data_IF_356558430829
#
_entry.id   IF_356558430829
#
_cell.length_a   1.000
_cell.length_b   1.000
_cell.length_c   1.000
_cell.angle_alpha   90.00
_cell.angle_beta   90.00
_cell.angle_gamma   90.00
#
_symmetry.space_group_name_H-M   'P 1'
#
loop_
_entity.id
_entity.type
_entity.pdbx_description
1 polymer ?
#
# COMPACT_ATOMS: atom_id res chain seq x y z
N UNK A 1 -20.66 -69.03 49.98
CA UNK A 1 -19.71 -68.41 48.95
C UNK A 1 -19.83 -66.61 48.93
N UNK A 2 -18.56 -66.03 49.50
CA UNK A 2 -18.88 -64.55 48.87
C UNK A 2 -18.12 -64.19 48.15
N UNK A 3 -18.95 -64.02 46.66
CA UNK A 3 -17.85 -63.34 45.88
C UNK A 3 -17.17 -61.45 45.85
N UNK A 4 -16.55 -61.41 45.86
CA UNK A 4 -15.80 -60.10 46.06
C UNK A 4 -15.74 -59.88 44.30
N UNK A 5 -16.44 -58.72 43.78
CA UNK A 5 -16.18 -57.87 43.03
C UNK A 5 -14.71 -56.96 43.16
N UNK A 6 -13.54 -57.00 42.72
CA UNK A 6 -12.34 -56.15 41.99
C UNK A 6 -12.95 -55.14 41.28
N UNK A 7 -13.21 -53.44 41.42
CA UNK A 7 -12.78 -52.59 40.31
C UNK A 7 -11.64 -52.46 40.23
N UNK A 8 -11.51 -52.53 38.66
CA UNK A 8 -9.84 -52.27 38.09
C UNK A 8 -10.19 -50.87 37.55
N UNK A 9 -9.84 -49.61 38.02
CA UNK A 9 -9.79 -48.47 38.01
C UNK A 9 -8.71 -47.54 37.05
N UNK A 10 -9.11 -47.92 35.69
CA UNK A 10 -8.31 -47.28 34.26
C UNK A 10 -7.93 -45.92 34.86
N UNK A 11 -6.93 -45.18 35.68
CA UNK A 11 -6.37 -44.18 35.16
C UNK A 11 -6.08 -43.89 33.85
N UNK A 12 -7.03 -43.06 33.01
CA UNK A 12 -6.33 -42.46 32.00
C UNK A 12 -5.65 -40.91 31.56
N UNK A 13 -4.69 -41.40 31.77
CA UNK A 13 -3.40 -40.00 31.59
C UNK A 13 -3.12 -39.10 30.38
N UNK A 14 -4.19 -38.07 30.51
CA UNK A 14 -4.10 -37.09 29.32
C UNK A 14 -2.82 -36.83 29.46
N UNK A 15 -2.49 -36.88 28.22
CA UNK A 15 -1.58 -36.44 27.50
C UNK A 15 -1.75 -35.12 27.23
N UNK A 16 -1.63 -34.12 27.31
CA UNK A 16 -1.69 -33.03 26.92
C UNK A 16 -0.35 -32.56 26.01
N UNK A 17 -0.75 -33.01 24.58
CA UNK A 17 0.16 -32.43 23.74
C UNK A 17 0.25 -31.47 23.79
N UNK A 18 1.09 -29.66 24.31
CA UNK A 18 1.19 -28.53 23.65
C UNK A 18 1.12 -28.66 22.23
N UNK A 19 0.22 -28.32 21.62
CA UNK A 19 0.31 -27.84 20.57
C UNK A 19 1.78 -26.81 20.10
N UNK A 20 2.20 -26.93 19.28
CA UNK A 20 3.30 -25.96 18.99
C UNK A 20 2.55 -24.98 18.43
N UNK A 21 2.46 -23.56 18.69
CA UNK A 21 2.29 -22.22 17.90
C UNK A 21 3.46 -22.44 16.81
N UNK A 22 2.44 -21.98 15.53
CA UNK A 22 3.45 -21.96 14.25
C UNK A 22 3.66 -19.68 14.53
N UNK A 23 4.48 -19.80 14.26
CA UNK A 23 5.36 -18.50 14.34
C UNK A 23 4.66 -17.61 13.18
N UNK A 24 4.62 -16.31 13.00
CA UNK A 24 3.85 -15.35 12.54
C UNK A 24 5.40 -15.50 10.75
N UNK A 25 6.27 -15.72 10.95
CA UNK A 25 7.45 -16.12 10.29
C UNK A 25 7.08 -17.04 9.22
N UNK A 26 6.97 -18.24 10.24
CA UNK A 26 6.60 -19.20 9.00
C UNK A 26 5.41 -19.49 8.23
N UNK A 27 4.42 -18.73 8.57
CA UNK A 27 2.68 -17.94 7.94
C UNK A 27 3.57 -17.00 6.87
N UNK A 28 4.09 -16.58 6.75
CA UNK A 28 4.28 -15.30 5.69
C UNK A 28 5.58 -16.02 4.89
N UNK A 29 6.68 -16.57 5.37
CA UNK A 29 7.36 -17.21 4.52
C UNK A 29 8.43 -16.72 3.85
N UNK A 30 9.01 -16.99 2.80
CA UNK A 30 10.32 -15.74 2.11
C UNK A 30 9.64 -15.81 0.65
N UNK A 31 8.21 -15.72 -0.05
CA UNK A 31 7.75 -16.23 -1.17
C UNK A 31 6.57 -15.10 -1.63
N UNK A 32 5.42 -15.04 -2.23
CA UNK A 32 4.63 -14.25 -2.23
C UNK A 32 3.33 -15.17 -1.69
N UNK A 33 3.24 -16.61 -1.26
CA UNK A 33 2.39 -17.69 -0.67
C UNK A 33 2.72 -17.74 0.68
N UNK A 34 1.93 -18.19 1.07
CA UNK A 34 1.94 -19.24 2.68
C UNK A 34 2.15 -20.50 2.67
N UNK A 35 3.26 -20.73 3.34
CA UNK A 35 3.49 -22.29 3.22
C UNK A 35 2.73 -23.30 4.29
N UNK A 36 1.99 -22.39 5.12
CA UNK A 36 1.18 -22.93 6.42
C UNK A 36 -0.67 -22.67 6.57
N UNK A 37 -1.19 -23.70 6.72
CA UNK A 37 -2.79 -23.98 6.12
C UNK A 37 -2.98 -24.10 7.87
N UNK A 38 -4.12 -23.42 8.52
CA UNK A 38 -5.03 -24.00 9.78
C UNK A 38 -4.11 -24.09 11.19
N UNK A 39 -3.10 -23.37 11.63
CA UNK A 39 -2.75 -23.47 13.01
C UNK A 39 -2.72 -22.30 13.81
N UNK A 40 -2.46 -22.70 14.71
CA UNK A 40 -2.09 -21.58 16.32
C UNK A 40 -1.05 -20.67 15.85
N UNK A 41 -1.78 -19.09 16.26
CA UNK A 41 -0.67 -17.69 16.14
C UNK A 41 -0.99 -17.49 17.13
N UNK A 42 0.73 -16.71 17.01
CA UNK A 42 0.93 -15.84 18.60
C UNK A 42 1.43 -14.59 18.15
N UNK A 43 1.20 -13.34 18.34
CA UNK A 43 1.20 -12.29 18.48
C UNK A 43 1.20 -10.87 19.44
N UNK A 44 2.03 -10.25 19.31
CA UNK A 44 1.56 -8.44 19.79
C UNK A 44 0.66 -8.11 19.13
N UNK A 45 -0.83 -7.42 19.34
CA UNK A 45 -1.26 -6.91 18.70
C UNK A 45 -1.13 -5.42 18.74
N UNK A 46 -0.48 -5.13 17.33
CA UNK A 46 0.54 -3.42 17.09
C UNK A 46 -0.50 -2.85 16.34
N UNK A 47 -1.87 -3.03 15.49
CA UNK A 47 -2.88 -2.00 14.99
C UNK A 47 -4.50 -2.72 15.32
N UNK A 48 -5.02 -1.92 14.53
CA UNK A 48 -6.58 -2.42 14.79
C UNK A 48 -7.35 -1.37 13.86
N UNK A 49 -8.59 -2.16 13.10
CA UNK A 49 -9.27 -1.47 12.58
C UNK A 49 -10.66 -1.82 12.44
N UNK A 50 -11.20 -1.33 12.12
CA UNK A 50 -12.48 -1.99 11.76
C UNK A 50 -13.07 -3.48 10.73
N UNK A 51 -12.42 -3.46 10.11
CA UNK A 51 -12.35 -4.79 9.76
C UNK A 51 -11.34 -5.91 10.01
N UNK A 52 -10.37 -5.73 10.73
CA UNK A 52 -9.23 -6.38 11.74
C UNK A 52 -8.26 -5.71 12.39
N UNK A 53 -7.80 -7.03 12.96
CA UNK A 53 -6.55 -6.11 13.45
C UNK A 53 -5.01 -7.00 13.18
N UNK A 54 -3.90 -5.82 13.71
CA UNK A 54 -2.83 -6.55 12.92
C UNK A 54 -1.78 -7.32 14.43
N UNK A 55 -0.70 -8.32 14.04
CA UNK A 55 -0.35 -8.99 14.88
C UNK A 55 1.28 -9.26 14.67
N UNK A 56 2.15 -8.96 15.57
CA UNK A 56 3.77 -9.05 15.58
C UNK A 56 4.37 -10.00 15.98
N UNK A 57 5.15 -10.77 16.24
CA UNK A 57 6.02 -11.42 16.80
C UNK A 57 7.14 -10.82 16.28
N UNK A 58 8.41 -11.60 17.46
CA UNK A 58 9.87 -11.47 17.44
C UNK A 58 10.43 -11.28 15.29
N UNK A 59 10.99 -10.76 14.88
CA UNK A 59 11.86 -10.88 13.86
C UNK A 59 12.27 -11.54 13.49
N UNK A 60 12.08 -12.60 12.40
CA UNK A 60 13.45 -13.32 11.68
C UNK A 60 14.89 -12.96 11.31
N UNK A 61 15.90 -13.04 11.25
CA UNK A 61 17.06 -13.14 10.89
C UNK A 61 16.82 -13.07 9.25
N UNK A 62 15.97 -13.68 8.40
CA UNK A 62 15.72 -13.68 7.27
C UNK A 62 15.03 -12.16 6.20
N UNK A 63 15.35 -11.18 7.07
CA UNK A 63 14.63 -9.83 5.92
C UNK A 63 13.57 -9.82 4.80
N UNK A 64 13.37 -10.94 4.32
CA UNK A 64 12.50 -11.02 3.17
C UNK A 64 11.23 -11.80 4.16
N UNK A 65 11.05 -12.31 5.32
CA UNK A 65 10.56 -12.80 6.00
C UNK A 65 9.54 -11.98 7.15
N UNK A 66 8.16 -11.42 6.58
CA UNK A 66 7.56 -10.44 7.54
C UNK A 66 7.32 -11.26 8.53
N UNK A 67 7.52 -10.38 9.74
CA UNK A 67 7.01 -10.97 11.11
C UNK A 67 5.15 -10.21 12.10
N UNK A 68 4.97 -9.52 10.67
CA UNK A 68 3.59 -9.11 10.69
C UNK A 68 2.47 -10.01 10.54
N UNK A 69 1.49 -10.04 10.78
CA UNK A 69 0.28 -10.78 10.24
C UNK A 69 -1.04 -10.03 9.95
N UNK A 70 -1.85 -9.74 9.13
CA UNK A 70 -3.56 -9.26 9.45
C UNK A 70 -4.51 -10.22 10.22
N UNK A 71 -5.19 -9.95 10.80
CA UNK A 71 -6.19 -10.56 11.29
C UNK A 71 -7.60 -10.41 10.79
N UNK A 72 -8.32 -10.77 9.89
CA UNK A 72 -9.29 -10.76 9.17
C UNK A 72 -10.61 -10.16 10.06
N UNK A 73 -11.42 -9.74 10.23
CA UNK A 73 -13.17 -9.72 11.10
C UNK A 73 -13.36 -8.78 10.78
N UNK A 74 -14.84 -8.92 10.55
CA UNK A 74 -15.62 -7.74 10.51
C UNK A 74 -16.55 -8.04 12.37
N UNK A 75 -16.05 -8.65 12.81
CA UNK A 75 -16.92 -9.22 14.14
C UNK A 75 -16.69 -7.99 15.32
N UNK A 76 -17.60 -7.04 15.53
CA UNK A 76 -17.15 -6.51 16.96
C UNK A 76 -16.98 -6.70 17.77
N UNK A 77 -17.52 -8.13 18.43
CA UNK A 77 -16.97 -8.61 19.70
C UNK A 77 -15.74 -9.23 20.02
N UNK A 78 -14.83 -9.87 18.70
CA UNK A 78 -13.99 -10.14 18.75
C UNK A 78 -13.09 -9.46 18.32
N UNK A 79 -13.35 -7.97 17.75
CA UNK A 79 -12.12 -7.09 17.45
C UNK A 79 -12.28 -6.45 19.55
N UNK A 80 -13.22 -6.53 20.18
CA UNK A 80 -13.67 -5.78 21.43
C UNK A 80 -12.90 -6.67 22.49
N UNK A 81 -12.80 -8.45 21.83
CA UNK A 81 -11.48 -8.83 22.86
C UNK A 81 -10.35 -8.82 23.06
N UNK A 82 -9.25 -7.51 22.40
CA UNK A 82 -8.28 -7.67 22.00
C UNK A 82 -7.93 -5.87 22.51
N UNK A 83 -6.49 -5.10 22.38
CA UNK A 83 -5.99 -4.25 22.64
C UNK A 83 -4.79 -4.13 22.49
N UNK A 84 -4.42 -2.98 21.82
CA UNK A 84 -3.31 -2.68 21.19
C UNK A 84 -2.20 -2.74 22.70
N UNK A 85 -0.82 -3.91 21.96
CA UNK A 85 -0.25 -3.76 22.88
C UNK A 85 -0.15 -5.07 24.04
N UNK A 86 -1.33 -6.19 23.28
CA UNK A 86 -2.13 -7.52 24.01
C UNK A 86 -1.02 -8.81 23.35
N UNK A 87 -0.19 -9.35 23.40
CA UNK A 87 -0.15 -10.94 23.39
C UNK A 87 -1.19 -11.52 23.23
N UNK A 88 -1.10 -11.80 22.40
CA UNK A 88 -2.27 -12.90 21.75
C UNK A 88 -2.34 -14.44 21.67
N UNK A 89 -2.60 -15.50 21.88
CA UNK A 89 -2.90 -16.64 20.64
C UNK A 89 -4.51 -16.82 20.40
N UNK A 90 -4.08 -16.90 19.30
CA UNK A 90 -5.53 -17.16 18.67
C UNK A 90 -5.26 -18.51 17.56
N UNK A 91 -6.74 -18.80 17.31
CA UNK A 91 -6.80 -19.91 16.01
C UNK A 91 -7.35 -18.99 15.12
N UNK A 92 -7.61 -20.15 14.27
CA UNK A 92 -7.49 -19.13 12.27
C UNK A 92 -7.53 -19.83 10.80
N UNK A 93 -8.35 -19.48 10.28
CA UNK A 93 -7.41 -20.08 9.17
C UNK A 93 -6.55 -19.35 7.87
N UNK A 94 -5.25 -19.61 7.76
CA UNK A 94 -4.44 -18.54 7.05
C UNK A 94 -4.96 -18.76 5.31
N UNK A 95 -5.22 -17.36 4.76
CA UNK A 95 -5.71 -17.60 3.82
C UNK A 95 -4.57 -16.65 3.04
N UNK A 96 -4.96 -16.99 1.42
CA UNK A 96 -4.56 -16.42 0.53
C UNK A 96 -5.42 -15.24 0.09
N UNK A 97 -5.57 -14.16 0.40
CA UNK A 97 -6.97 -12.89 0.22
C UNK A 97 -6.53 -12.38 -1.04
N UNK A 98 -7.29 -12.83 -2.24
CA UNK A 98 -7.19 -11.31 -3.41
C UNK A 98 -8.61 -10.74 -3.06
N UNK A 99 -8.75 -8.94 -3.26
CA UNK A 99 -9.42 -8.46 -3.29
C UNK A 99 -10.18 -8.57 -5.04
N UNK A 100 -9.47 -8.98 -5.67
CA UNK A 100 -9.62 -8.90 -7.43
C UNK A 100 -8.41 -9.66 -8.11
N UNK A 101 -8.95 -10.53 -9.18
CA UNK A 101 -8.65 -11.36 -9.64
C UNK A 101 -7.15 -10.90 -10.54
N UNK A 102 -7.34 -9.80 -10.70
CA UNK A 102 -5.87 -9.31 -11.33
C UNK A 102 -5.07 -8.57 -9.97
N UNK A 103 -5.05 -8.66 -8.72
CA UNK A 103 -4.02 -7.66 -8.25
C UNK A 103 -3.80 -9.21 -6.88
N UNK A 104 -2.48 -8.92 -6.19
CA UNK A 104 -2.00 -9.86 -5.51
C UNK A 104 -2.88 -10.49 -3.94
N UNK A 105 -2.53 -11.55 -3.65
CA UNK A 105 -3.39 -11.26 -2.38
C UNK A 105 -2.54 -11.54 -1.47
N UNK A 106 -3.43 -11.07 0.04
CA UNK A 106 -2.34 -10.64 1.12
C UNK A 106 -2.55 -11.75 1.83
N UNK A 107 -1.69 -12.50 2.85
CA UNK A 107 -1.31 -13.11 3.63
C UNK A 107 -2.28 -12.78 4.89
N UNK A 108 -3.37 -13.60 5.34
CA UNK A 108 -4.10 -13.35 6.32
C UNK A 108 -4.87 -14.31 7.04
N UNK A 109 -5.10 -14.43 8.27
CA UNK A 109 -5.69 -15.03 9.05
C UNK A 109 -7.28 -14.99 9.17
N UNK A 110 -8.11 -15.60 8.49
CA UNK A 110 -9.74 -15.63 8.72
C UNK A 110 -10.26 -16.28 9.91
N UNK A 111 -11.39 -15.85 9.49
CA UNK A 111 -12.25 -16.61 10.85
C UNK A 111 -11.64 -17.00 12.15
N UNK A 112 -11.33 -15.89 12.90
CA UNK A 112 -10.50 -16.15 14.42
C UNK A 112 -11.20 -16.06 15.60
N UNK A 113 -10.78 -17.20 16.24
CA UNK A 113 -11.40 -17.96 17.14
C UNK A 113 -10.44 -18.83 18.67
N UNK A 114 -11.06 -18.60 19.52
CA UNK A 114 -9.84 -18.84 20.51
C UNK A 114 -9.20 -17.96 21.29
N UNK A 115 -9.64 -16.37 21.10
CA UNK A 115 -8.50 -15.82 21.27
C UNK A 115 -8.34 -15.42 22.53
N UNK A 116 -6.72 -15.86 23.21
CA UNK A 116 -6.62 -15.76 24.85
C UNK A 116 -5.45 -14.69 24.73
N UNK A 117 -5.97 -13.42 25.57
CA UNK A 117 -4.71 -12.92 26.10
C UNK A 117 -3.96 -13.26 27.23
N UNK A 118 -2.48 -13.34 26.73
CA UNK A 118 -1.13 -13.85 27.94
C UNK A 118 -0.57 -13.02 28.54
N UNK A 119 -0.38 -11.85 28.27
CA UNK A 119 -0.24 -10.21 28.53
C UNK A 119 -0.50 -9.42 27.70
N UNK A 120 -0.48 -8.11 28.92
CA UNK A 120 -0.68 -6.82 27.90
C UNK A 120 0.39 -5.47 28.18
N UNK A 121 0.17 -4.46 27.96
CA UNK A 121 1.21 -3.42 27.68
C UNK A 121 3.10 -4.03 26.83
N UNK A 122 2.20 -4.79 26.17
CA UNK A 122 3.73 -4.69 25.41
C UNK A 122 4.62 -3.73 24.15
N UNK A 123 5.53 -3.43 23.77
CA UNK A 123 5.45 -2.83 23.09
C UNK A 123 6.32 -3.85 21.84
N UNK A 124 6.36 -2.98 20.52
CA UNK A 124 6.86 -3.41 19.74
C UNK A 124 7.45 -2.36 18.93
N UNK A 125 8.36 -2.59 18.16
CA UNK A 125 9.70 -1.16 17.83
C UNK A 125 9.14 -1.12 16.28
N UNK A 126 8.81 -0.21 15.89
CA UNK A 126 8.19 -0.20 14.03
C UNK A 126 9.93 -0.27 13.79
N UNK A 127 9.62 -0.61 12.54
CA UNK A 127 11.10 -0.41 11.38
C UNK A 127 10.49 0.70 11.12
N UNK A 128 11.98 1.79 10.75
CA UNK A 128 12.21 3.13 10.49
C UNK A 128 12.32 3.19 9.46
N UNK A 129 11.50 3.19 8.06
CA UNK A 129 12.18 3.48 6.99
C UNK A 129 12.60 4.86 6.40
N UNK A 130 13.63 4.73 6.05
CA UNK A 130 14.75 5.51 5.36
C UNK A 130 16.37 5.65 6.91
N UNK A 131 16.07 4.77 7.66
CA UNK A 131 16.81 4.42 8.68
C UNK A 131 17.08 2.88 8.68
N UNK A 132 16.35 2.13 9.23
CA UNK A 132 16.55 0.74 9.05
C UNK A 132 16.57 -0.07 7.61
N UNK A 133 15.61 0.21 7.08
CA UNK A 133 15.28 -0.30 5.76
C UNK A 133 14.72 0.98 4.99
N UNK A 134 15.30 1.27 3.63
CA UNK A 134 14.43 1.74 2.33
C UNK A 134 14.36 0.90 0.89
N UNK A 135 13.32 1.59 0.71
CA UNK A 135 13.02 0.76 -0.64
C UNK A 135 13.56 1.06 -2.15
N UNK A 136 14.04 0.42 -2.54
CA UNK A 136 14.71 0.49 -4.18
C UNK A 136 13.44 1.20 -4.65
N UNK A 137 14.55 2.18 -5.82
CA UNK A 137 14.14 3.18 -6.50
C UNK A 137 13.45 2.98 -8.08
N UNK A 138 14.11 1.60 -8.61
CA UNK A 138 13.71 1.69 -9.89
C UNK A 138 12.79 0.16 -10.18
N UNK A 139 13.95 -0.81 -9.80
CA UNK A 139 13.06 -2.09 -10.49
C UNK A 139 12.07 -2.46 -9.90
N UNK A 140 10.92 -2.47 -10.39
CA UNK A 140 9.33 -2.57 -9.51
C UNK A 140 9.28 -4.41 -9.46
N UNK A 141 9.83 -5.11 -10.31
CA UNK A 141 9.87 -7.09 -10.03
C UNK A 141 11.03 -7.37 -10.92
N UNK A 142 11.21 -8.51 -10.49
CA UNK A 142 12.36 -9.58 -11.18
C UNK A 142 11.90 -10.15 -12.58
N UNK A 143 10.64 -9.95 -12.91
CA UNK A 143 9.99 -10.20 -14.16
C UNK A 143 9.20 -9.40 -14.75
N UNK A 144 9.97 -8.12 -15.16
CA UNK A 144 9.82 -6.52 -15.58
C UNK A 144 11.14 -6.49 -16.67
N UNK A 145 11.09 -7.89 -17.28
CA UNK A 145 12.39 -8.30 -18.36
C UNK A 145 12.18 -7.43 -19.16
N UNK A 146 11.59 -7.21 -20.27
CA UNK A 146 10.74 -6.32 -21.24
C UNK A 146 11.63 -4.92 -21.46
N UNK A 147 11.73 -4.57 -22.78
CA UNK A 147 12.30 -3.45 -23.40
C UNK A 147 11.70 -1.87 -21.96
N UNK A 148 10.74 -2.03 -21.91
CA UNK A 148 10.13 -0.38 -21.22
C UNK A 148 9.85 -1.42 -20.12
N UNK A 149 10.67 -2.65 -19.50
CA UNK A 149 9.97 -2.70 -18.16
C UNK A 149 8.85 -3.34 -17.58
N UNK A 150 7.91 -2.48 -16.45
CA UNK A 150 6.40 -2.60 -16.61
C UNK A 150 5.52 -2.89 -17.15
N UNK A 151 6.02 -1.85 -18.34
CA UNK A 151 4.89 -1.46 -19.56
C UNK A 151 5.34 -2.29 -20.83
N UNK A 152 6.08 -3.66 -20.42
CA UNK A 152 6.50 -4.18 -21.27
C UNK A 152 5.39 -5.07 -21.92
N UNK A 153 4.59 -5.01 -23.57
CA UNK A 153 3.67 -6.07 -23.64
C UNK A 153 4.30 -7.62 -24.78
N UNK A 154 3.97 -8.63 -24.93
CA UNK A 154 2.12 -8.74 -24.19
C UNK A 154 2.21 -8.79 -22.45
N UNK A 155 1.30 -7.89 -21.56
CA UNK A 155 1.06 -7.53 -20.46
C UNK A 155 0.92 -8.91 -19.87
N UNK A 156 0.73 -9.43 -18.48
CA UNK A 156 0.85 -10.22 -17.48
C UNK A 156 1.40 -11.97 -17.83
N UNK A 157 2.21 -11.59 -18.60
CA UNK A 157 3.21 -12.78 -19.09
C UNK A 157 3.87 -13.03 -17.67
N UNK A 158 4.13 -12.35 -16.70
CA UNK A 158 4.81 -12.33 -15.57
C UNK A 158 4.80 -12.52 -14.53
N UNK A 159 3.30 -13.35 -14.23
CA UNK A 159 2.77 -12.94 -13.17
C UNK A 159 3.45 -13.41 -11.67
N UNK A 160 3.94 -12.84 -10.80
CA UNK A 160 4.99 -13.02 -9.39
C UNK A 160 4.48 -14.11 -8.49
N UNK A 161 3.32 -14.40 -8.42
CA UNK A 161 2.72 -15.57 -7.35
C UNK A 161 2.36 -16.64 -8.39
N UNK A 162 2.49 -16.18 -9.76
CA UNK A 162 2.42 -17.88 -10.52
C UNK A 162 3.76 -18.49 -10.70
N UNK A 163 5.05 -17.67 -10.29
CA UNK A 163 6.27 -18.04 -10.77
C UNK A 163 6.80 -18.53 -9.29
N UNK A 164 6.10 -17.65 -8.25
CA UNK A 164 6.52 -17.90 -6.56
C UNK A 164 8.10 -18.37 -6.43
N UNK A 165 8.62 -17.30 -6.94
CA UNK A 165 10.34 -16.87 -6.79
C UNK A 165 10.82 -15.95 -5.20
N UNK A 166 11.86 -16.33 -4.47
CA UNK A 166 11.94 -16.14 -3.41
C UNK A 166 12.38 -14.17 -3.85
N UNK A 167 11.73 -13.76 -2.53
CA UNK A 167 11.76 -12.60 -2.51
C UNK A 167 13.35 -11.99 -2.78
N UNK A 168 13.80 -10.97 -3.45
CA UNK A 168 15.01 -9.69 -3.15
C UNK A 168 14.44 -8.35 -2.89
N UNK A 169 14.11 -8.24 -1.41
CA UNK A 169 13.83 -6.55 -1.00
C UNK A 169 15.21 -5.84 -1.31
N UNK A 170 16.12 -5.75 -1.38
CA UNK A 170 17.24 -4.76 -1.67
C UNK A 170 17.25 -4.80 -3.27
N UNK A 171 16.57 -4.55 -4.53
CA UNK A 171 16.30 -5.05 -5.69
C UNK A 171 15.43 -4.37 -6.27
N UNK A 172 14.14 -5.35 -5.83
CA UNK A 172 13.07 -5.14 -6.43
C UNK A 172 11.75 -4.66 -5.48
N UNK A 173 11.72 -3.03 -5.34
CA UNK A 173 10.30 -2.72 -4.67
C UNK A 173 9.26 -3.63 -4.45
N UNK A 174 8.49 -4.43 -5.17
CA UNK A 174 7.48 -5.43 -5.31
C UNK A 174 8.14 -5.84 -3.94
N UNK A 175 8.97 -6.65 -4.11
CA UNK A 175 9.62 -8.09 -3.19
C UNK A 175 9.64 -6.83 -1.67
N UNK A 176 10.67 -5.75 -1.41
CA UNK A 176 10.71 -4.68 -0.50
C UNK A 176 9.15 -4.60 0.38
N UNK A 177 7.97 -4.07 -0.53
CA UNK A 177 6.97 -4.21 0.41
C UNK A 177 5.88 -4.77 0.75
N UNK A 178 6.52 -6.08 -0.33
CA UNK A 178 5.83 -7.53 0.45
C UNK A 178 6.30 -8.21 1.94
N UNK A 179 7.93 -8.00 1.64
CA UNK A 179 8.97 -8.53 2.74
C UNK A 179 8.79 -7.60 4.04
N UNK A 180 7.90 -6.18 4.25
CA UNK A 180 6.91 -5.71 5.42
C UNK A 180 5.62 -5.75 5.63
N UNK A 181 4.76 -6.57 4.55
CA UNK A 181 3.58 -7.04 5.07
C UNK A 181 2.96 -7.44 6.34
N UNK A 182 2.02 -6.46 6.79
CA UNK A 182 1.54 -6.35 8.08
C UNK A 182 2.10 -5.89 9.44
N UNK A 183 3.63 -5.63 9.22
CA UNK A 183 4.49 -4.73 9.77
C UNK A 183 4.00 -3.46 10.22
N UNK A 184 4.64 -3.55 11.52
CA UNK A 184 4.33 -1.98 11.95
C UNK A 184 5.42 -1.08 11.89
N UNK A 185 5.90 0.23 10.38
CA UNK A 185 6.89 0.72 9.97
C UNK A 185 6.07 2.47 10.94
N UNK A 186 7.42 2.85 10.93
CA UNK A 186 7.31 4.34 11.33
C UNK A 186 8.11 5.16 9.47
N UNK A 187 7.66 5.72 9.18
CA UNK A 187 7.86 6.98 8.40
C UNK A 187 8.22 8.42 9.10
N UNK A 188 9.29 8.40 8.85
CA UNK A 188 9.46 10.07 9.43
C UNK A 188 9.92 11.14 8.02
N UNK A 189 9.08 12.01 8.42
CA UNK A 189 9.14 13.38 7.33
C UNK A 189 8.50 13.27 6.18
N UNK A 190 7.40 12.95 5.91
CA UNK A 190 6.82 12.01 4.89
C UNK A 190 6.54 13.95 3.56
N UNK A 191 7.38 13.40 2.39
CA UNK A 191 6.97 14.46 1.39
C UNK A 191 5.77 13.48 0.44
N UNK A 192 4.80 14.56 0.30
CA UNK A 192 3.27 14.01 -0.87
C UNK A 192 3.80 13.93 -2.10
N UNK A 193 3.43 13.46 -3.17
CA UNK A 193 3.54 13.99 -4.63
C UNK A 193 2.63 13.45 -5.54
N UNK A 194 1.38 13.63 -5.14
CA UNK A 194 -0.21 13.78 -5.56
C UNK A 194 -1.20 14.54 -4.41
N UNK A 195 -2.19 15.21 -5.63
CA UNK A 195 -4.00 15.61 -3.86
C UNK A 195 -3.95 14.22 -3.42
N UNK A 196 -4.42 14.23 -2.20
CA UNK A 196 -5.36 13.62 -1.86
C UNK A 196 -6.01 12.99 -2.82
N UNK A 197 -6.70 11.57 -3.14
CA UNK A 197 -7.89 11.22 -3.72
C UNK A 197 -9.28 11.20 -3.13
N UNK A 198 -10.00 10.85 -3.42
CA UNK A 198 -11.67 10.88 -3.01
C UNK A 198 -11.79 10.07 -1.91
N UNK A 199 -11.25 9.44 -1.61
CA UNK A 199 -10.93 8.59 -0.11
C UNK A 199 -10.27 9.02 0.94
N UNK A 200 -9.71 10.39 0.50
CA UNK A 200 -8.30 10.80 1.21
C UNK A 200 -7.22 9.99 1.65
N UNK A 201 -7.13 9.61 0.54
CA UNK A 201 -5.62 8.61 0.34
C UNK A 201 -4.58 9.16 -0.29
N UNK A 202 -3.29 9.11 0.42
CA UNK A 202 -2.27 10.26 -0.44
C UNK A 202 -1.32 9.51 -1.03
N UNK A 203 -0.47 9.58 -1.83
CA UNK A 203 0.77 9.27 -2.12
C UNK A 203 1.63 10.17 -1.56
N UNK A 204 3.15 9.45 -1.42
CA UNK A 204 4.10 9.93 -0.45
C UNK A 204 5.46 8.97 -0.46
N UNK A 205 6.46 9.49 -0.47
CA UNK A 205 7.85 9.14 -0.01
C UNK A 205 8.50 9.50 1.37
N UNK A 206 8.93 8.94 1.95
CA UNK A 206 9.89 9.61 2.81
C UNK A 206 11.37 9.76 2.87
N UNK A 207 11.91 9.82 4.00
CA UNK A 207 13.14 10.29 4.08
C UNK A 207 14.77 9.17 3.72
N UNK A 208 14.35 8.48 2.12
CA UNK A 208 14.86 7.57 1.60
C UNK A 208 15.32 8.00 0.24
N UNK A 209 15.96 7.37 -0.30
CA UNK A 209 16.45 7.49 -2.06
C UNK A 209 15.19 7.59 -2.83
N UNK A 210 15.23 8.68 -3.56
CA UNK A 210 14.29 8.64 -4.41
C UNK A 210 14.88 9.12 -6.10
N UNK A 211 14.14 8.90 -7.18
CA UNK A 211 14.35 8.92 -8.53
C UNK A 211 13.51 9.88 -8.48
N UNK A 212 13.24 10.88 -10.04
CA UNK A 212 13.08 11.49 -10.95
C UNK A 212 12.02 12.95 -9.70
N UNK A 213 12.89 13.11 -9.00
CA UNK A 213 12.52 14.36 -7.81
C UNK A 213 12.35 15.55 -8.81
N UNK A 214 11.20 16.64 -8.75
CA UNK A 214 11.32 17.53 -9.27
C UNK A 214 11.37 19.01 -8.05
N UNK A 215 11.08 19.91 -8.95
CA UNK A 215 11.37 21.32 -7.92
C UNK A 215 10.19 21.60 -7.22
N UNK A 216 9.08 20.52 -7.49
CA UNK A 216 7.81 21.13 -6.56
C UNK A 216 7.68 19.68 -5.60
N UNK A 217 8.86 18.90 -5.59
CA UNK A 217 8.54 17.55 -4.71
C UNK A 217 7.97 16.31 -5.08
N UNK A 218 7.58 16.29 -6.07
CA UNK A 218 6.63 14.99 -6.99
C UNK A 218 7.70 14.75 -7.38
N UNK A 219 7.50 13.04 -7.89
CA UNK A 219 8.67 12.44 -8.23
C UNK A 219 8.32 12.31 -9.82
N UNK A 220 8.51 12.53 -10.67
CA UNK A 220 8.72 12.38 -12.62
C UNK A 220 9.37 10.92 -12.64
N UNK A 221 8.50 10.43 -13.76
CA UNK A 221 8.49 9.15 -14.81
C UNK A 221 9.64 9.49 -15.15
N UNK A 222 11.27 9.09 -15.03
CA UNK A 222 12.23 9.08 -15.88
C UNK A 222 13.08 7.67 -16.51
N UNK A 223 13.78 7.83 -17.28
CA UNK A 223 14.79 6.17 -17.86
C UNK A 223 15.05 5.71 -16.65
N UNK A 224 15.32 4.77 -15.98
CA UNK A 224 16.04 3.89 -15.05
C UNK A 224 17.71 3.77 -15.62
N UNK A 225 18.30 3.05 -14.95
CA UNK A 225 19.27 2.69 -15.08
C UNK A 225 20.07 2.35 -16.30
N UNK A 226 18.56 1.16 -16.85
CA UNK A 226 18.96 -0.14 -18.01
C UNK A 226 17.77 0.42 -19.07
N UNK A 227 17.37 1.97 -18.96
CA UNK A 227 16.67 2.64 -20.30
C UNK A 227 15.38 2.28 -20.16
N UNK A 228 14.78 1.61 -19.04
CA UNK A 228 13.41 1.39 -18.99
C UNK A 228 12.89 2.63 -18.18
N UNK A 229 11.11 2.28 -18.28
CA UNK A 229 10.39 3.20 -17.25
C UNK A 229 10.96 3.29 -16.20
N UNK A 230 10.75 4.55 -15.41
CA UNK A 230 11.41 3.90 -13.66
C UNK A 230 9.44 4.72 -13.42
N UNK A 231 8.28 3.52 -12.47
CA UNK A 231 7.27 4.38 -12.68
C UNK A 231 7.58 4.87 -10.49
N UNK A 232 8.96 5.40 -10.40
CA UNK A 232 8.77 5.81 -9.02
C UNK A 232 8.27 4.83 -7.98
N UNK A 233 8.78 3.40 -7.93
CA UNK A 233 8.22 2.33 -7.01
C UNK A 233 8.83 2.37 -5.57
N UNK A 234 9.55 3.24 -5.35
CA UNK A 234 9.58 3.46 -3.76
C UNK A 234 8.72 4.27 -3.10
N UNK A 235 7.65 4.73 -3.75
CA UNK A 235 6.51 5.44 -3.48
C UNK A 235 5.39 4.60 -2.54
N UNK A 236 4.72 5.02 -1.43
CA UNK A 236 3.57 4.19 -0.70
C UNK A 236 2.51 5.38 -0.92
N UNK A 237 1.37 4.65 -0.48
CA UNK A 237 -0.07 5.35 -0.19
C UNK A 237 -0.10 5.29 1.40
N UNK A 238 -0.32 6.72 1.85
CA UNK A 238 -0.90 6.49 3.67
C UNK A 238 -2.39 6.83 3.19
N UNK A 239 -2.72 5.48 3.44
CA UNK A 239 -4.32 5.25 3.70
C UNK A 239 -5.03 5.95 4.82
N UNK A 240 -6.07 5.10 5.31
CA UNK A 240 -7.35 5.93 5.45
C UNK A 240 -6.71 5.49 7.76
N UNK A 241 -6.27 6.49 8.00
CA UNK A 241 -6.26 6.28 9.67
C UNK A 241 -7.23 5.27 10.16
N UNK A 242 -6.39 4.27 10.95
CA UNK A 242 -7.03 3.32 12.28
C UNK A 242 -7.80 3.74 13.10
N UNK A 243 -7.37 4.78 13.95
CA UNK A 243 -8.59 5.19 14.65
C UNK A 243 -9.73 5.72 14.60
N UNK A 244 -10.00 6.14 13.05
CA UNK A 244 -10.92 6.78 12.71
C UNK A 244 -10.68 8.58 12.30
N UNK A 245 -9.08 9.65 12.50
CA UNK A 245 -8.94 10.40 12.31
C UNK A 245 -8.97 10.76 10.58
N UNK A 246 -8.93 11.94 9.99
CA UNK A 246 -8.89 12.15 9.07
C UNK A 246 -7.76 12.38 8.22
N UNK A 247 -6.86 12.15 7.02
CA UNK A 247 -5.85 12.44 6.31
C UNK A 247 -6.11 14.21 6.59
N UNK A 248 -4.97 14.90 6.01
CA UNK A 248 -5.25 16.26 6.08
C UNK A 248 -4.99 16.75 4.67
N UNK A 249 -6.24 17.59 4.07
CA UNK A 249 -6.15 17.99 2.76
C UNK A 249 -4.37 18.37 2.28
N UNK A 250 -4.04 18.30 1.31
CA UNK A 250 -2.47 18.51 0.84
C UNK A 250 -2.36 18.65 -0.49
N UNK A 251 -1.31 19.35 -1.09
CA UNK A 251 -0.90 19.34 -2.28
C UNK A 251 0.74 18.84 -2.54
N UNK A 252 0.81 18.88 -3.93
CA UNK A 252 2.42 18.14 -3.97
C UNK A 252 3.50 18.78 -3.80
N UNK A 253 4.33 18.13 -2.83
CA UNK A 253 5.38 18.66 -1.95
C UNK A 253 5.28 19.24 -0.68
N UNK A 254 3.84 18.88 -0.30
CA UNK A 254 3.65 18.91 1.25
C UNK A 254 4.74 17.99 2.48
N UNK A 255 5.46 18.43 3.27
CA UNK A 255 5.71 17.55 4.36
C UNK A 255 4.98 17.14 5.77
N UNK A 256 4.68 16.17 5.29
CA UNK A 256 3.34 15.52 7.11
C UNK A 256 4.64 15.52 8.06
N UNK A 257 3.98 15.28 9.43
CA UNK A 257 4.43 14.68 10.34
C UNK A 257 5.05 13.09 10.53
N UNK A 258 5.61 12.53 11.22
CA UNK A 258 6.06 11.27 10.83
C UNK A 258 5.02 10.63 11.28
N UNK A 259 4.33 9.68 10.38
CA UNK A 259 3.44 8.52 9.97
C UNK A 259 4.10 6.95 10.90
N UNK A 260 3.28 6.21 11.76
CA UNK A 260 3.47 5.22 12.23
C UNK A 260 2.23 4.20 12.13
N UNK A 261 2.51 3.44 11.24
CA UNK A 261 1.22 2.46 10.45
C UNK A 261 1.71 0.97 10.54
N UNK A 262 0.99 -0.01 10.02
CA UNK A 262 1.07 -0.90 9.53
C UNK A 262 0.79 -1.18 7.73
N UNK A 263 1.76 -1.80 7.09
CA UNK A 263 2.00 -2.35 6.28
C UNK A 263 0.86 -3.21 5.30
N UNK A 264 0.17 -2.64 4.86
CA UNK A 264 -0.95 -3.75 3.37
C UNK A 264 -1.09 -3.71 2.73
N UNK A 265 -1.50 -4.59 1.86
CA UNK A 265 -1.61 -4.65 0.49
C UNK A 265 -2.91 -4.39 -0.03
N UNK A 266 -3.75 -3.68 -0.68
CA UNK A 266 -4.82 -3.26 -0.74
C UNK A 266 -5.32 -2.63 -2.42
N UNK A 267 -6.23 -3.21 -3.48
CA UNK A 267 -6.66 -2.46 -4.39
C UNK A 267 -5.26 -2.18 -5.63
N UNK A 268 -4.42 -3.06 -5.73
CA UNK A 268 -3.43 -3.47 -6.29
C UNK A 268 -1.92 -2.57 -6.22
N UNK A 269 -1.86 -1.82 -4.74
CA UNK A 269 -0.89 -1.02 -4.31
C UNK A 269 -0.68 -1.42 -2.49
N UNK A 270 0.90 -1.17 -2.31
CA UNK A 270 0.74 -1.22 -0.62
C UNK A 270 0.55 0.30 -0.40
N UNK A 271 0.11 -0.06 1.04
CA UNK A 271 0.02 1.04 1.73
C UNK A 271 0.35 1.10 3.19
N UNK A 272 0.79 1.76 3.56
CA UNK A 272 0.78 2.43 5.29
C UNK A 272 -0.99 2.71 5.58
N UNK A 273 -1.21 2.16 6.59
CA UNK A 273 -2.50 1.82 7.56
C UNK A 273 -2.00 3.10 8.47
N UNK A 274 -2.28 4.48 8.57
CA UNK A 274 -1.65 5.06 9.53
C UNK A 274 -2.60 4.66 10.89
N UNK A 275 -1.77 4.84 12.04
CA UNK A 275 -2.65 4.52 13.34
C UNK A 275 -3.10 5.28 13.88
N UNK A 276 -2.78 6.95 13.22
CA UNK A 276 -3.19 7.88 13.78
C UNK A 276 -3.20 8.83 12.49
N UNK A 277 -4.35 10.15 11.95
CA UNK A 277 -3.27 10.81 10.48
C UNK A 277 -2.82 11.93 11.37
N UNK A 278 -1.40 12.05 10.18
CA UNK A 278 -0.83 13.04 10.21
C UNK A 278 -0.84 14.12 10.01
N UNK A 279 -0.25 14.99 10.39
CA UNK A 279 -0.46 16.65 10.57
C UNK A 279 0.33 17.19 9.41
N UNK A 280 -0.18 18.48 8.35
CA UNK A 280 0.46 19.22 8.08
C UNK A 280 1.74 19.96 8.50
N UNK A 281 3.49 19.58 8.10
CA UNK A 281 4.20 20.30 8.42
C UNK A 281 4.79 21.74 7.98
N UNK A 282 4.50 21.70 6.47
CA UNK A 282 4.75 22.31 5.65
C UNK A 282 4.16 22.15 3.88
N UNK A 283 3.67 23.32 3.46
CA UNK A 283 3.33 23.14 1.91
C UNK A 283 4.35 24.11 1.04
N UNK A 284 4.30 24.05 -0.12
CA UNK A 284 4.68 24.84 -1.32
C UNK A 284 3.82 25.98 -1.53
N UNK A 285 4.37 27.02 -1.89
CA UNK A 285 3.49 27.77 -2.00
C UNK A 285 2.84 27.36 -3.53
N UNK A 286 1.68 27.99 -3.48
CA UNK A 286 0.82 27.48 -5.21
C UNK A 286 1.15 28.21 -6.29
N UNK A 287 1.45 27.07 -7.61
CA UNK A 287 1.97 27.26 -8.69
C UNK A 287 1.51 28.88 -9.46
N UNK A 288 2.68 29.58 -9.21
CA UNK A 288 2.52 31.07 -9.95
C UNK A 288 2.44 30.85 -11.53
N UNK A 289 1.35 32.17 -12.35
CA UNK A 289 1.36 31.71 -13.81
C UNK A 289 2.64 31.60 -14.38
N UNK A 290 3.11 31.06 -15.81
CA UNK A 290 4.53 31.12 -16.52
C UNK A 290 4.74 32.94 -16.91
N UNK A 291 5.89 32.58 -17.12
CA UNK A 291 6.41 33.97 -17.89
C UNK A 291 6.55 34.04 -19.01
N UNK A 292 5.99 32.40 -19.55
CA UNK A 292 6.41 32.33 -21.41
C UNK A 292 4.53 32.90 -21.55
N UNK A 293 4.42 34.11 -22.62
CA UNK A 293 3.84 34.79 -23.35
C UNK A 293 3.93 34.52 -24.72
N UNK A 294 2.81 34.47 -25.69
CA UNK A 294 3.28 34.32 -26.92
C UNK A 294 3.49 36.16 -26.73
N UNK A 295 4.09 36.30 -28.78
CA UNK A 295 4.27 37.44 -28.87
C UNK A 295 4.00 38.34 -30.07
N UNK A 296 2.72 38.71 -30.00
CA UNK A 296 1.85 39.12 -30.77
C UNK A 296 2.71 40.18 -31.95
N UNK A 297 4.10 40.13 -32.01
CA UNK A 297 4.98 41.67 -33.04
C UNK A 297 5.80 40.43 -33.81
N UNK A 298 5.85 39.38 -33.23
CA UNK A 298 6.68 38.38 -34.17
C UNK A 298 6.40 36.95 -34.50
N UNK A 299 5.31 37.03 -35.66
CA UNK A 299 5.32 35.93 -36.38
C UNK A 299 5.55 34.37 -36.27
N UNK A 300 7.53 34.85 -36.24
CA UNK A 300 8.15 33.41 -36.26
C UNK A 300 8.13 32.62 -34.81
N UNK A 301 7.79 33.29 -33.51
CA UNK A 301 7.53 32.40 -32.42
C UNK A 301 6.28 31.93 -32.64
N UNK A 302 6.14 31.15 -32.10
CA UNK A 302 4.81 30.03 -31.45
C UNK A 302 4.92 29.46 -30.21
N UNK A 303 4.38 29.87 -29.31
CA UNK A 303 4.06 29.87 -27.83
C UNK A 303 3.25 28.19 -27.84
N UNK A 304 3.53 26.95 -27.54
CA UNK A 304 2.95 25.53 -26.96
C UNK A 304 2.25 25.84 -25.69
N UNK A 305 1.75 24.83 -25.17
CA UNK A 305 0.94 24.85 -24.11
C UNK A 305 0.54 23.31 -24.03
N UNK A 306 1.06 22.31 -23.12
CA UNK A 306 0.56 21.51 -22.83
C UNK A 306 -0.12 20.89 -21.93
N UNK A 307 -1.59 20.79 -21.68
CA UNK A 307 -2.53 20.56 -20.34
C UNK A 307 -3.20 19.50 -20.76
N UNK A 308 -3.36 18.36 -19.80
CA UNK A 308 -4.05 17.53 -19.34
C UNK A 308 -5.45 17.82 -18.53
N UNK A 309 -6.34 17.79 -19.02
CA UNK A 309 -7.91 18.33 -19.09
C UNK A 309 -8.63 17.27 -17.90
N UNK A 310 -7.81 16.29 -17.53
CA UNK A 310 -8.74 15.23 -16.44
C UNK A 310 -10.12 15.18 -16.56
N UNK A 311 -10.42 13.97 -17.97
CA UNK A 311 -11.58 13.62 -18.44
C UNK A 311 -12.75 14.30 -18.23
N UNK A 312 -11.99 15.91 -19.24
CA UNK A 312 -13.16 16.70 -19.91
C UNK A 312 -14.18 15.82 -20.19
N UNK A 313 -15.50 16.28 -19.96
CA UNK A 313 -16.63 16.10 -20.80
C UNK A 313 -17.67 17.55 -20.84
N UNK A 314 -18.29 17.91 -21.66
CA UNK A 314 -19.17 18.88 -22.03
C UNK A 314 -20.14 18.96 -21.00
N UNK A 315 -20.46 17.78 -20.13
CA UNK A 315 -21.72 17.70 -18.64
C UNK A 315 -21.15 18.77 -17.78
N UNK A 316 -19.73 18.85 -17.72
CA UNK A 316 -18.75 19.38 -16.47
C UNK A 316 -18.77 20.82 -16.56
N UNK A 317 -19.58 21.57 -16.85
CA UNK A 317 -19.84 23.40 -17.10
C UNK A 317 -18.53 24.15 -16.12
N UNK A 318 -18.39 23.04 -14.72
CA UNK A 318 -17.76 24.26 -13.60
C UNK A 318 -16.04 24.12 -14.12
N UNK A 319 -15.84 22.68 -14.34
CA UNK A 319 -14.60 22.14 -14.67
C UNK A 319 -14.04 22.65 -16.28
N UNK A 320 -15.10 22.95 -16.53
CA UNK A 320 -14.83 23.75 -18.25
C UNK A 320 -13.91 25.03 -17.99
N UNK A 321 -14.64 25.75 -17.07
CA UNK A 321 -14.23 27.01 -16.87
C UNK A 321 -13.06 27.44 -15.65
N UNK A 322 -12.76 25.92 -15.04
CA UNK A 322 -11.45 26.12 -13.92
C UNK A 322 -10.48 25.93 -15.30
N UNK A 323 -10.26 25.21 -16.14
CA UNK A 323 -9.71 24.90 -17.25
C UNK A 323 -9.16 26.04 -18.07
N UNK A 324 -10.50 26.91 -18.43
CA UNK A 324 -10.27 27.43 -19.33
C UNK A 324 -9.37 29.21 -18.59
N UNK A 325 -9.55 29.20 -17.22
CA UNK A 325 -8.46 30.20 -16.05
C UNK A 325 -7.75 29.77 -15.77
N UNK A 326 -7.17 28.27 -15.86
CA UNK A 326 -5.24 27.56 -15.89
C UNK A 326 -5.01 28.37 -17.69
N UNK A 327 -5.65 27.98 -18.63
CA UNK A 327 -5.27 28.45 -19.77
C UNK A 327 -5.22 30.08 -20.01
N UNK A 328 -6.31 30.43 -19.93
CA UNK A 328 -6.15 32.20 -19.59
C UNK A 328 -5.06 32.74 -18.80
N UNK A 329 -4.72 32.35 -17.44
CA UNK A 329 -4.55 32.97 -16.78
C UNK A 329 -2.81 32.78 -15.93
N UNK A 330 -3.27 31.50 -16.31
CA UNK A 330 -1.79 30.52 -15.78
C UNK A 330 -0.89 30.06 -16.15
N UNK A 331 -1.25 29.16 -18.49
CA UNK A 331 -0.23 29.59 -19.25
C UNK A 331 -0.51 30.67 -20.39
N UNK A 332 -1.06 31.60 -19.84
CA UNK A 332 -0.89 33.00 -20.37
C UNK A 332 -1.92 32.61 -21.85
N UNK A 333 -2.20 31.94 -22.09
CA UNK A 333 -2.75 31.80 -23.30
C UNK A 333 -2.21 31.84 -24.51
N UNK A 334 -1.72 30.34 -25.03
CA UNK A 334 -0.47 30.29 -26.04
C UNK A 334 -1.33 30.25 -27.16
N UNK A 335 -0.57 30.07 -27.93
CA UNK A 335 -0.77 30.30 -29.36
C UNK A 335 -1.10 28.88 -29.90
N UNK A 336 -1.21 27.67 -29.31
CA UNK A 336 -1.35 26.39 -29.39
C UNK A 336 -1.95 25.35 -28.47
N UNK A 337 -2.56 25.12 -28.04
CA UNK A 337 -2.50 23.97 -26.39
C UNK A 337 -2.43 22.91 -27.05
N UNK A 338 -1.69 21.69 -26.72
CA UNK A 338 -2.57 20.27 -27.04
C UNK A 338 -3.04 19.97 -25.35
N UNK A 339 -3.95 19.31 -25.59
CA UNK A 339 -5.02 19.21 -24.86
C UNK A 339 -5.19 17.34 -24.95
N UNK A 340 -4.89 16.66 -23.28
CA UNK A 340 -5.23 15.11 -23.59
C UNK A 340 -6.44 14.76 -22.13
N UNK A 341 -6.89 13.88 -22.39
CA UNK A 341 -7.99 13.77 -21.56
C UNK A 341 -9.56 14.04 -21.83
N UNK A 342 -9.82 14.11 -22.83
CA UNK A 342 -10.85 15.11 -23.62
C UNK A 342 -11.93 13.45 -23.51
N UNK A 343 -12.88 13.54 -22.28
CA UNK A 343 -13.82 12.60 -22.88
C UNK A 343 -15.00 12.73 -24.21
N UNK A 344 -15.63 11.62 -24.80
CA UNK A 344 -16.57 11.83 -25.73
C UNK A 344 -18.13 12.60 -25.41
N UNK A 345 -18.57 12.84 -26.37
CA UNK A 345 -20.06 13.69 -26.38
C UNK A 345 -20.84 13.26 -24.85
N UNK A 346 -21.16 11.87 -24.78
CA UNK A 346 -21.43 11.32 -23.33
C UNK A 346 -20.88 11.08 -21.79
N UNK A 347 -19.58 11.34 -21.95
CA UNK A 347 -18.93 11.87 -20.70
C UNK A 347 -18.42 10.34 -20.05
N UNK A 348 -18.69 10.07 -18.94
CA UNK A 348 -18.69 9.01 -18.42
C UNK A 348 -19.58 8.21 -18.49
N UNK A 349 -20.70 8.15 -19.76
CA UNK A 349 -21.61 7.63 -19.36
C UNK A 349 -21.28 6.65 -20.87
N UNK A 350 -21.00 5.43 -19.96
CA UNK A 350 -20.58 4.21 -21.42
C UNK A 350 -22.07 3.85 -22.08
N UNK A 351 -22.00 4.21 -23.43
CA UNK A 351 -22.40 3.43 -24.61
C UNK A 351 -21.49 2.30 -24.95
N UNK A 352 -21.89 0.80 -24.82
CA UNK A 352 -21.03 0.03 -25.95
C UNK A 352 -20.49 0.73 -27.51
N UNK A 353 -19.18 0.48 -27.24
CA UNK A 353 -17.98 -0.16 -28.34
C UNK A 353 -18.80 -1.28 -28.10
N UNK A 354 -19.76 -1.71 -29.04
CA UNK A 354 -20.31 -2.73 -29.37
C UNK A 354 -18.85 -4.03 -29.43
N UNK A 355 -18.95 -4.82 -29.26
CA UNK A 355 -17.79 -6.06 -29.37
C UNK A 355 -17.41 -6.24 -30.70
N UNK A 356 -16.43 -5.61 -31.52
CA UNK A 356 -15.75 -6.17 -32.99
C UNK A 356 -15.16 -7.30 -32.71
N UNK A 357 -15.78 -8.83 -32.92
CA UNK A 357 -15.23 -9.76 -32.41
C UNK A 357 -14.01 -10.29 -32.89
#
# INVERSE_FOLDING_TARGET
>A
MKTQFSALTFLLACFATKAASVSITDIQGNSFLSPLVGQFVEGIVTAKGTSGFWIQSPPSDDVRVSNGLSIFTSTKTILAQVNLGDLVSLNGFVNEFHTDATVLSVTEIGSPSNITVLSSNNTVTPIVLGVDRSPPTQLYSALDTGPNGFLSLPGNTSQVEAVNVPLQPSLYSLDFWESLEGQLVTVPNSTVINFQNSFGEIWAYGEWPVTGKNSRGGLTLTANLVGQVDANPETIIIGSPLDGTKNPKVTIGTKLTTITGVIQYQFGFYYIMPLTAPAIVSSLPAASPTTITPNSTDACVVVIGYYNVENLSSTSPSHINAIATHIAQFLRTPDLVFVQEIQDNNGPTECDLGVAR
#
